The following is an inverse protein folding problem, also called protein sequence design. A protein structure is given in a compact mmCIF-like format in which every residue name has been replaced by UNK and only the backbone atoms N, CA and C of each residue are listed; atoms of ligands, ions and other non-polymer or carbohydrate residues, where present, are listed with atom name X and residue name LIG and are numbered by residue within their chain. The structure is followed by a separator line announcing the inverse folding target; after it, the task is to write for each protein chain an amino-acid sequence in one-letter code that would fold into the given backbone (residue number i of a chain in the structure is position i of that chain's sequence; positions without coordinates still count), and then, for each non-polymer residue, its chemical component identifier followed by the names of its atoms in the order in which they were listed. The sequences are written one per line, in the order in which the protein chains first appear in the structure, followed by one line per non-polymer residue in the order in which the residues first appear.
data_IF_427932626003
#
_entry.id   IF_427932626003
#
_cell.length_a   1.000
_cell.length_b   1.000
_cell.length_c   1.000
_cell.angle_alpha   90.00
_cell.angle_beta   90.00
_cell.angle_gamma   90.00
#
_symmetry.space_group_name_H-M   'P 1'
#
loop_
_entity.id
_entity.type
_entity.pdbx_description
1 polymer ?
#
# COMPACT_ATOMS: atom_id res chain seq x y z
N UNK A 1 14.43 -16.23 12.81
CA UNK A 1 13.00 -16.06 12.12
C UNK A 1 13.28 -15.35 10.35
N UNK A 2 13.00 -15.85 9.38
CA UNK A 2 12.91 -15.11 8.04
C UNK A 2 11.65 -14.31 8.28
N UNK A 3 11.98 -12.86 7.96
CA UNK A 3 11.21 -11.67 8.08
C UNK A 3 10.84 -11.14 7.07
N UNK A 4 9.92 -10.26 6.05
CA UNK A 4 10.56 -9.55 4.86
C UNK A 4 9.13 -8.45 4.83
N UNK A 5 9.57 -7.54 5.24
CA UNK A 5 8.32 -6.13 4.85
C UNK A 5 7.74 -5.90 3.52
N UNK A 6 6.82 -5.91 2.67
CA UNK A 6 6.38 -5.31 2.06
C UNK A 6 5.86 -4.24 1.86
N UNK A 7 6.75 -2.80 1.74
CA UNK A 7 6.75 -1.36 1.60
C UNK A 7 6.54 -0.99 0.66
N UNK A 8 5.85 0.35 0.49
CA UNK A 8 5.47 1.17 -0.69
C UNK A 8 5.89 2.68 -1.15
N UNK A 9 5.63 2.98 -2.26
CA UNK A 9 5.78 4.52 -2.14
C UNK A 9 4.54 5.19 -2.33
N UNK A 10 3.93 4.66 -1.97
CA UNK A 10 2.31 5.28 -1.48
C UNK A 10 1.21 4.31 -1.31
N UNK A 11 0.31 4.86 -0.70
CA UNK A 11 -0.99 4.18 -0.65
C UNK A 11 -1.69 3.84 -1.62
N UNK A 12 -2.27 1.86 -2.03
CA UNK A 12 -2.91 1.52 -2.44
C UNK A 12 -2.00 1.52 -4.33
N UNK A 13 -0.54 1.13 -3.83
CA UNK A 13 0.31 0.13 -4.68
C UNK A 13 0.31 -1.12 -5.00
N UNK A 14 -0.67 -1.85 -4.49
CA UNK A 14 -0.33 -3.46 -4.13
C UNK A 14 0.38 -4.15 -3.16
N UNK A 15 0.81 -3.52 -2.14
CA UNK A 15 1.46 -4.00 -0.99
C UNK A 15 1.04 -5.37 -0.66
N UNK A 16 -0.68 -5.19 -0.62
CA UNK A 16 -1.62 -6.53 0.14
C UNK A 16 -0.93 -7.17 -0.91
N UNK A 17 -1.32 -7.26 -2.40
CA UNK A 17 -0.84 -8.23 -3.25
C UNK A 17 0.29 -8.97 -3.00
N UNK A 18 1.06 -7.90 -3.34
CA UNK A 18 2.82 -8.57 -2.93
C UNK A 18 2.86 -9.47 -1.97
N UNK A 19 2.64 -8.71 -0.94
CA UNK A 19 2.13 -9.60 0.53
C UNK A 19 1.77 -11.24 0.53
N UNK A 20 0.57 -10.76 -0.03
CA UNK A 20 -0.16 -12.46 -0.17
C UNK A 20 0.79 -13.16 -0.76
N UNK A 21 1.16 -12.72 -2.21
CA UNK A 21 1.80 -13.62 -3.23
C UNK A 21 3.19 -14.25 -2.17
N UNK A 22 4.16 -13.41 -1.55
CA UNK A 22 5.32 -13.63 -0.74
C UNK A 22 4.65 -14.85 0.43
N UNK A 23 4.11 -14.67 1.03
CA UNK A 23 3.54 -15.13 1.93
C UNK A 23 2.75 -16.90 1.56
N UNK A 24 2.41 -16.82 0.36
CA UNK A 24 1.38 -17.74 -0.17
C UNK A 24 2.74 -18.65 -0.86
N UNK A 25 3.65 -17.97 -1.20
CA UNK A 25 5.11 -18.70 -1.88
C UNK A 25 5.68 -19.39 -0.66
N UNK A 26 5.93 -18.74 0.71
CA UNK A 26 6.39 -20.21 1.85
C UNK A 26 5.57 -20.84 2.37
N UNK A 27 4.04 -20.46 2.45
CA UNK A 27 3.28 -21.20 2.69
C UNK A 27 3.61 -22.46 1.95
N UNK A 28 3.64 -22.73 0.65
CA UNK A 28 3.79 -23.86 -0.25
C UNK A 28 4.93 -24.29 0.19
N UNK A 29 6.60 -23.74 0.43
CA UNK A 29 7.75 -23.98 0.69
C UNK A 29 7.66 -24.51 2.43
N UNK A 30 7.23 -23.97 3.13
CA UNK A 30 7.04 -24.79 4.67
C UNK A 30 5.89 -25.24 5.17
N UNK A 31 4.72 -24.66 4.48
CA UNK A 31 3.74 -25.37 5.49
C UNK A 31 3.10 -24.30 5.34
N UNK A 32 1.53 -24.26 5.31
CA UNK A 32 0.73 -22.78 5.94
C UNK A 32 0.68 -22.35 7.85
N UNK A 33 0.83 -23.37 8.34
CA UNK A 33 1.30 -22.94 10.13
C UNK A 33 2.71 -22.14 10.51
N UNK A 34 3.59 -22.55 9.51
CA UNK A 34 4.72 -22.58 9.99
C UNK A 34 4.79 -20.39 8.95
N UNK A 35 3.62 -19.82 8.73
CA UNK A 35 3.44 -18.75 7.71
C UNK A 35 2.89 -17.68 9.12
N UNK A 36 3.01 -16.53 9.03
CA UNK A 36 2.53 -15.55 9.93
C UNK A 36 2.59 -14.20 8.52
N UNK A 37 1.47 -13.69 8.69
CA UNK A 37 1.34 -12.14 8.07
C UNK A 37 1.29 -10.99 9.09
N UNK A 38 1.65 -9.93 9.32
CA UNK A 38 1.70 -8.87 9.84
C UNK A 38 1.34 -7.74 9.56
N UNK A 39 0.14 -6.96 9.04
CA UNK A 39 -0.20 -5.52 8.90
C UNK A 39 0.00 -4.51 10.36
N UNK A 40 0.50 -4.15 10.44
CA UNK A 40 0.67 -3.90 11.80
C UNK A 40 -0.44 -2.56 12.32
N UNK A 41 -0.98 -1.50 11.27
CA UNK A 41 -1.45 -0.67 11.59
C UNK A 41 -2.61 -0.95 10.28
N UNK A 42 -3.75 -0.82 10.72
CA UNK A 42 -4.73 -0.16 9.52
C UNK A 42 -5.83 0.29 10.23
N UNK A 43 -6.43 0.90 9.54
CA UNK A 43 -7.90 1.73 9.60
C UNK A 43 -9.12 1.40 8.55
N UNK A 44 -10.21 1.48 9.46
CA UNK A 44 -11.28 0.69 8.82
C UNK A 44 -10.83 -0.87 8.18
N UNK A 45 -12.49 -1.69 7.77
CA UNK A 45 -11.84 -2.67 6.66
C UNK A 45 -10.74 -3.20 5.66
N UNK A 46 -10.22 -3.91 5.63
CA UNK A 46 -9.51 -3.91 3.78
C UNK A 46 -8.75 -4.61 4.16
N UNK A 47 -7.21 -4.79 4.16
CA UNK A 47 -5.94 -5.48 4.25
C UNK A 47 -5.83 -6.90 4.99
N UNK A 48 -6.33 -6.73 6.64
CA UNK A 48 -5.95 -8.04 7.07
C UNK A 48 -7.31 -8.73 6.96
N UNK A 49 -8.43 -8.32 6.46
CA UNK A 49 -9.43 -9.25 6.26
C UNK A 49 -9.52 -10.27 4.91
N UNK A 50 -8.61 -9.14 3.78
CA UNK A 50 -8.08 -9.85 2.65
C UNK A 50 -7.39 -10.95 2.89
N UNK A 51 -6.13 -10.36 3.38
CA UNK A 51 -5.03 -11.38 3.87
C UNK A 51 -5.70 -12.68 4.20
N UNK A 52 -5.83 -12.64 5.35
CA UNK A 52 -6.82 -13.82 6.43
C UNK A 52 -7.54 -14.61 5.21
N UNK A 53 -8.40 -13.84 4.83
CA UNK A 53 -9.32 -14.85 3.43
C UNK A 53 -8.64 -15.88 2.43
N UNK A 54 -7.70 -14.78 1.67
CA UNK A 54 -6.88 -15.39 0.63
C UNK A 54 -5.81 -16.30 0.82
N UNK A 55 -4.96 -15.79 1.84
CA UNK A 55 -4.05 -17.15 2.62
C UNK A 55 -4.56 -18.33 3.06
N UNK A 56 -5.82 -17.92 3.93
CA UNK A 56 -6.59 -19.19 4.66
C UNK A 56 -5.71 -19.29 6.12
N UNK A 57 -5.58 -17.93 6.36
CA UNK A 57 -4.39 -17.47 7.92
C UNK A 57 -5.18 -18.33 8.93
N UNK A 58 -4.73 -19.25 9.94
CA UNK A 58 -5.09 -19.79 11.47
C UNK A 58 -5.30 -18.30 11.90
N UNK A 59 -4.60 -17.50 11.78
CA UNK A 59 -4.35 -16.15 12.80
C UNK A 59 -5.84 -15.02 12.89
N UNK A 60 -6.16 -14.31 14.11
CA UNK A 60 -7.68 -14.12 14.53
C UNK A 60 -7.08 -12.81 13.42
N UNK A 61 -7.58 -11.60 13.21
CA UNK A 61 -7.78 -10.63 12.71
C UNK A 61 -6.56 -9.15 13.80
N UNK A 62 -7.04 -9.72 14.87
CA UNK A 62 -5.92 -8.93 16.36
C UNK A 62 -4.51 -9.72 15.96
N UNK A 63 -4.37 -10.92 15.69
CA UNK A 63 -2.75 -10.97 15.58
C UNK A 63 -2.34 -10.50 14.25
N UNK A 64 -2.98 -10.52 13.05
CA UNK A 64 -2.32 -10.30 11.67
C UNK A 64 -2.70 -8.54 12.17
N UNK A 65 -3.50 -7.92 12.60
CA UNK A 65 -3.45 -6.07 12.40
C UNK A 65 -3.42 -5.86 14.47
N UNK A 66 -2.78 -5.64 14.74
CA UNK A 66 -2.73 -5.51 16.63
C UNK A 66 -3.18 -4.17 16.63
N UNK A 67 -2.69 -2.91 15.78
CA UNK A 67 -3.11 -1.67 15.97
C UNK A 67 -4.69 -1.05 14.69
N UNK A 68 -5.86 -1.62 15.48
CA UNK A 68 -6.51 -1.81 14.62
C UNK A 68 -7.40 -0.30 14.65
N UNK A 69 -8.01 0.58 14.16
CA UNK A 69 -8.81 1.56 13.84
C UNK A 69 -10.23 1.85 13.05
N UNK A 70 -11.18 2.41 13.79
CA UNK A 70 -12.97 1.82 13.25
C UNK A 70 -12.93 3.03 12.44
N UNK A 71 -12.18 4.35 12.27
CA UNK A 71 -12.49 5.54 11.32
C UNK A 71 -11.74 5.06 9.85
N UNK A 72 -12.11 4.62 8.52
CA UNK A 72 -11.93 4.55 7.52
C UNK A 72 -11.05 5.85 7.06
N UNK A 73 -10.13 6.35 7.16
CA UNK A 73 -9.29 7.98 7.35
C UNK A 73 -7.63 7.29 7.84
N UNK A 74 -7.07 7.61 6.78
CA UNK A 74 -5.58 7.74 7.22
C UNK A 74 -5.13 7.54 8.41
N UNK A 75 -4.17 6.71 9.17
CA UNK A 75 -4.07 6.16 10.49
C UNK A 75 -3.95 6.95 11.68
N UNK A 76 -2.99 7.67 10.73
CA UNK A 76 -2.29 8.96 12.24
C UNK A 76 -3.92 9.54 12.22
N UNK A 77 -4.70 9.97 11.54
CA UNK A 77 -5.81 10.69 11.76
C UNK A 77 -6.69 9.93 12.63
N UNK A 78 -6.96 8.54 11.95
CA UNK A 78 -7.94 7.41 12.85
C UNK A 78 -6.98 7.42 14.27
N UNK A 79 -6.12 7.46 14.58
CA UNK A 79 -5.57 7.33 15.92
C UNK A 79 -6.27 9.17 17.02
N UNK A 80 -5.94 9.95 16.11
CA UNK A 80 -6.11 11.39 16.78
C UNK A 80 -7.93 11.43 16.93
N UNK A 81 -8.34 10.96 16.09
CA UNK A 81 -10.13 10.60 16.35
C UNK A 81 -10.78 9.48 17.47
N UNK A 82 -9.91 9.03 17.47
CA UNK A 82 -10.23 7.10 18.33
C UNK A 82 -10.03 7.43 20.10
N UNK A 83 -9.38 9.13 20.09
CA UNK A 83 -8.05 9.01 21.17
C UNK A 83 -7.23 7.73 21.61
N UNK A 84 -6.94 7.19 20.81
CA UNK A 84 -5.81 5.45 20.66
C UNK A 84 -4.30 5.97 20.39
N UNK A 85 -3.83 6.38 20.63
CA UNK A 85 -2.43 6.85 20.37
C UNK A 85 -1.65 5.20 19.94
N UNK A 86 -1.15 4.84 18.81
CA UNK A 86 -0.27 3.38 18.30
C UNK A 86 0.62 3.22 19.37
N UNK A 87 0.36 2.47 20.09
CA UNK A 87 1.76 1.51 21.10
C UNK A 87 2.49 0.69 20.19
N UNK A 88 3.50 1.76 20.36
CA UNK A 88 4.55 0.96 19.86
C UNK A 88 5.34 -0.69 20.45
N UNK A 89 5.47 -0.55 21.76
CA UNK A 89 5.75 -1.22 22.62
C UNK A 89 4.86 -2.69 22.47
N UNK A 90 3.89 -2.83 22.48
CA UNK A 90 2.46 -3.48 22.09
C UNK A 90 2.71 -3.98 20.58
N UNK A 91 2.58 -3.25 19.39
CA UNK A 91 3.27 -3.78 18.03
C UNK A 91 4.66 -4.46 18.41
N UNK A 92 5.77 -4.75 19.13
CA UNK A 92 6.56 -4.99 18.67
C UNK A 92 6.07 -6.58 19.48
N UNK A 93 5.58 -6.46 20.84
CA UNK A 93 5.55 -7.85 21.76
C UNK A 93 4.62 -8.91 20.62
N UNK A 94 3.54 -7.93 19.52
CA UNK A 94 2.64 -8.52 18.78
C UNK A 94 4.05 -9.59 17.68
N UNK A 95 4.75 -8.45 17.61
CA UNK A 95 5.77 -9.04 16.17
C UNK A 95 6.10 -10.61 17.08
N UNK A 96 7.01 -10.08 18.04
CA UNK A 96 7.84 -11.17 18.77
C UNK A 96 6.91 -12.67 19.40
N UNK A 97 5.87 -12.24 19.31
CA UNK A 97 5.12 -13.26 19.97
C UNK A 97 4.56 -14.00 18.78
N UNK A 98 4.47 -13.68 17.22
CA UNK A 98 4.72 -14.52 16.08
C UNK A 98 5.59 -15.17 16.07
N UNK A 99 6.87 -14.66 16.09
CA UNK A 99 8.70 -15.05 15.97
C UNK A 99 8.47 -16.25 16.70
N UNK A 100 7.89 -16.60 18.04
CA UNK A 100 8.09 -17.85 18.83
C UNK A 100 6.91 -18.84 18.21
N UNK A 101 5.83 -18.81 17.44
CA UNK A 101 4.50 -19.25 17.08
C UNK A 101 5.14 -20.01 15.37
N UNK A 102 6.00 -19.00 14.85
CA UNK A 102 5.75 -19.38 12.95
C UNK A 102 7.33 -19.13 12.49
N UNK A 103 8.01 -19.93 12.01
CA UNK A 103 9.33 -19.75 11.39
C UNK A 103 9.16 -18.51 10.37
N UNK A 104 8.41 -17.87 9.53
CA UNK A 104 8.24 -17.04 8.71
C UNK A 104 7.61 -15.86 9.03
N UNK A 105 7.62 -14.65 8.70
CA UNK A 105 6.94 -13.83 8.97
C UNK A 105 6.66 -12.69 7.77
N UNK A 106 5.51 -12.64 6.87
CA UNK A 106 5.37 -11.52 5.51
C UNK A 106 4.74 -10.25 6.51
N UNK A 107 5.23 -9.23 6.16
CA UNK A 107 4.87 -8.06 7.17
C UNK A 107 4.29 -7.12 5.84
N UNK A 108 3.19 -6.78 6.13
CA UNK A 108 2.49 -5.62 5.07
C UNK A 108 3.07 -4.45 5.79
N UNK A 109 3.49 -3.79 4.98
CA UNK A 109 3.90 -1.99 5.51
C UNK A 109 2.51 -1.12 5.32
N UNK A 110 2.65 0.22 6.28
CA UNK A 110 1.65 0.73 6.25
C UNK A 110 2.08 2.31 5.13
N UNK A 111 1.46 2.25 4.11
CA UNK A 111 1.83 3.71 3.49
C UNK A 111 3.71 3.37 2.55
N UNK A 112 4.44 4.28 2.85
CA UNK A 112 5.64 4.30 2.60
C UNK A 112 6.78 4.40 3.43
N UNK A 113 7.79 4.50 3.27
CA UNK A 113 9.07 5.03 3.95
C UNK A 113 8.76 6.25 5.18
N UNK A 114 8.26 6.92 4.73
CA UNK A 114 8.00 8.59 5.02
C UNK A 114 6.85 9.04 5.43
N UNK A 115 6.02 7.35 5.98
CA UNK A 115 4.80 7.49 6.11
C UNK A 115 4.83 7.62 8.04
N UNK A 116 4.25 8.69 8.86
CA UNK A 116 4.61 8.95 10.03
C UNK A 116 3.78 7.84 10.33
N UNK A 117 4.10 6.70 11.75
CA UNK A 117 3.46 6.08 12.34
C UNK A 117 3.25 7.12 13.65
N UNK A 118 3.84 7.71 14.12
CA UNK A 118 3.86 8.52 15.55
C UNK A 118 4.34 9.70 15.02
N UNK A 119 4.43 11.28 15.76
CA UNK A 119 4.99 12.44 15.36
C UNK A 119 6.33 12.42 14.91
N UNK A 120 6.49 11.51 15.55
CA UNK A 120 8.41 11.38 15.50
C UNK A 120 9.09 10.40 15.24
N UNK A 121 7.91 9.32 14.85
CA UNK A 121 8.19 7.84 13.95
C UNK A 121 7.94 7.73 12.47
N UNK A 122 8.83 7.17 11.91
CA UNK A 122 8.15 6.90 10.43
C UNK A 122 8.46 5.19 10.25
N UNK A 123 7.81 4.64 9.42
CA UNK A 123 8.17 3.49 8.75
C UNK A 123 9.64 3.44 8.88
N UNK A 124 10.22 4.20 8.01
CA UNK A 124 11.65 3.94 8.04
C UNK A 124 12.34 3.72 9.48
N UNK A 125 12.17 4.79 10.84
CA UNK A 125 12.79 4.19 11.80
C UNK A 125 12.18 3.14 12.29
N UNK A 126 11.05 2.49 12.16
CA UNK A 126 10.19 1.53 12.28
C UNK A 126 11.35 0.01 12.02
N UNK A 127 11.45 0.22 10.73
CA UNK A 127 12.01 -0.97 10.15
C UNK A 127 13.55 -0.87 10.25
N UNK A 128 14.08 0.24 10.62
CA UNK A 128 15.79 0.35 11.17
C UNK A 128 15.53 -0.56 12.24
N UNK A 129 15.19 0.01 13.00
CA UNK A 129 15.07 -0.72 14.83
C UNK A 129 14.69 -1.93 15.23
N UNK A 130 13.75 -2.31 14.18
CA UNK A 130 13.58 -3.73 14.17
C UNK A 130 14.26 -4.63 13.77
N UNK A 131 15.19 -4.00 12.65
CA UNK A 131 16.27 -4.91 11.66
C UNK A 131 15.84 -5.35 10.75
N UNK A 132 14.38 -5.18 10.45
CA UNK A 132 13.61 -5.61 9.22
C UNK A 132 13.67 -5.40 7.71
N UNK A 133 14.19 -6.56 6.90
CA UNK A 133 14.56 -6.08 5.69
C UNK A 133 12.99 -5.70 5.26
N UNK A 134 13.50 -4.39 3.57
CA UNK A 134 12.04 -4.56 3.14
C UNK A 134 12.09 -4.50 1.64
N UNK A 135 11.35 -4.85 0.95
CA UNK A 135 10.97 -4.87 -0.39
C UNK A 135 10.17 -3.88 -0.92
N UNK A 136 10.59 -2.57 -1.93
CA UNK A 136 9.57 -1.69 -2.10
C UNK A 136 8.46 -1.49 -3.23
N UNK A 137 7.44 -1.63 -2.86
CA UNK A 137 6.41 -1.82 -4.48
C UNK A 137 5.82 -0.66 -4.71
N UNK A 138 6.46 -0.24 -6.20
CA UNK A 138 6.34 1.18 -7.45
C UNK A 138 5.33 0.52 -8.13
N UNK A 139 4.12 1.18 -8.37
CA UNK A 139 3.32 1.15 -9.23
C UNK A 139 3.83 1.42 -10.63
N UNK A 140 3.59 1.30 -11.92
CA UNK A 140 3.92 1.79 -12.98
C UNK A 140 3.18 3.08 -13.76
N UNK A 141 3.17 3.76 -12.83
CA UNK A 141 2.55 5.24 -13.55
C UNK A 141 3.82 6.60 -13.29
N UNK A 142 3.36 7.18 -14.19
CA UNK A 142 4.19 8.94 -13.81
C UNK A 142 4.14 9.61 -12.60
N UNK A 143 5.33 9.97 -12.62
CA UNK A 143 5.64 10.18 -11.46
C UNK A 143 6.31 9.19 -10.63
N UNK A 144 6.03 8.08 -10.61
CA UNK A 144 6.63 6.97 -9.53
C UNK A 144 8.08 6.38 -9.58
N UNK A 145 8.67 7.11 -10.91
CA UNK A 145 10.53 7.40 -10.77
C UNK A 145 11.07 8.32 -9.73
N UNK A 146 10.76 9.40 -9.52
CA UNK A 146 11.06 10.75 -8.83
C UNK A 146 10.90 10.47 -7.49
N UNK A 147 9.43 9.43 -6.87
CA UNK A 147 8.94 8.85 -5.69
C UNK A 147 9.94 7.96 -5.48
N UNK A 148 10.53 6.94 -5.65
CA UNK A 148 10.79 5.41 -6.09
C UNK A 148 12.50 6.14 -5.52
N UNK A 149 13.40 6.98 -6.06
CA UNK A 149 14.32 7.71 -5.78
C UNK A 149 14.60 8.49 -4.60
N UNK A 150 13.42 9.12 -4.10
CA UNK A 150 13.41 9.69 -2.99
C UNK A 150 13.01 8.41 -1.54
N UNK A 151 12.44 7.69 -1.91
CA UNK A 151 12.48 6.28 -0.91
C UNK A 151 13.60 5.66 -0.90
N UNK A 152 14.14 5.34 -2.04
CA UNK A 152 15.23 4.56 -1.67
C UNK A 152 16.84 5.14 -1.38
N UNK A 153 17.06 7.16 -1.54
CA UNK A 153 17.45 8.00 -0.69
C UNK A 153 16.96 8.06 0.76
N UNK A 154 16.23 7.54 0.95
CA UNK A 154 15.67 8.02 2.50
C UNK A 154 15.66 6.45 3.18
N UNK A 155 15.62 5.31 2.42
CA UNK A 155 16.13 4.16 2.93
C UNK A 155 17.77 4.20 3.37
N UNK A 156 18.35 4.58 2.87
CA UNK A 156 19.96 4.65 2.32
C UNK A 156 20.49 5.63 3.78
N UNK A 157 19.73 6.65 4.23
CA UNK A 157 19.71 7.63 5.17
C UNK A 157 19.73 7.24 6.40
N UNK A 158 18.37 6.08 6.24
CA UNK A 158 17.98 6.09 7.84
C UNK A 158 18.38 4.50 7.94
N UNK A 159 19.29 4.01 6.81
CA UNK A 159 19.85 2.51 7.89
C UNK A 159 18.75 1.17 7.00
N UNK A 160 17.91 1.33 6.61
CA UNK A 160 16.59 0.72 6.31
C UNK A 160 17.51 -0.51 4.79
N UNK A 161 17.31 -1.89 5.29
CA UNK A 161 17.63 -2.72 4.43
C UNK A 161 16.83 -2.94 3.55
N UNK A 162 16.65 -2.34 2.16
CA UNK A 162 15.89 -2.55 1.04
C UNK A 162 16.78 -3.75 0.59
N UNK A 163 15.79 -4.90 -0.47
CA UNK A 163 16.64 -5.79 -1.01
C UNK A 163 16.09 -6.05 -2.09
N UNK A 164 15.40 -5.10 -2.76
CA UNK A 164 14.61 -4.66 -4.21
C UNK A 164 13.35 -4.08 -3.89
N UNK A 165 13.35 -4.17 -5.45
CA UNK A 165 12.00 -3.51 -6.34
C UNK A 165 10.91 -4.15 -6.52
N UNK A 166 9.76 -4.09 -6.38
CA UNK A 166 8.91 -4.71 -7.24
C UNK A 166 8.04 -3.37 -7.98
N UNK A 167 8.02 -3.56 -9.35
CA UNK A 167 7.19 -2.64 -10.14
C UNK A 167 5.45 -3.43 -10.63
N UNK A 168 5.14 -2.99 -9.92
CA UNK A 168 3.55 -3.48 -9.71
C UNK A 168 2.71 -2.46 -11.22
N UNK A 169 2.39 -3.06 -12.17
CA UNK A 169 1.55 -2.93 -13.25
C UNK A 169 -0.11 -3.48 -13.15
N UNK A 170 -0.42 -1.95 -12.67
CA UNK A 170 -2.38 -2.63 -12.35
C UNK A 170 -3.04 -1.29 -12.56
N UNK A 171 -3.71 -1.58 -13.26
CA UNK A 171 -4.99 -0.48 -14.38
C UNK A 171 -4.04 -0.01 -15.82
N UNK A 172 -4.87 0.08 -16.45
CA UNK A 172 -4.31 0.60 -17.32
C UNK A 172 -3.76 1.93 -17.93
N UNK A 173 -3.29 2.52 -17.36
CA UNK A 173 -2.51 3.48 -17.48
C UNK A 173 -1.31 3.35 -18.38
N UNK A 174 -1.43 3.41 -19.68
CA UNK A 174 -0.58 4.30 -20.82
C UNK A 174 0.60 3.58 -20.63
N UNK A 175 0.93 2.29 -20.68
CA UNK A 175 2.22 1.65 -21.14
C UNK A 175 1.53 0.55 -22.07
N UNK A 176 0.42 0.67 -22.50
CA UNK A 176 0.42 -0.01 -24.51
C UNK A 176 1.70 -0.02 -25.05
N UNK A 177 2.31 -1.09 -25.97
CA UNK A 177 2.92 -0.89 -26.80
C UNK A 177 3.21 0.27 -27.70
N UNK A 178 2.34 1.48 -27.57
CA UNK A 178 2.15 2.36 -29.06
C UNK A 178 2.69 3.64 -28.08
N UNK A 179 3.16 3.70 -26.92
CA UNK A 179 3.81 4.99 -26.04
C UNK A 179 4.81 5.81 -26.35
N UNK A 180 4.40 6.73 -27.60
CA UNK A 180 4.69 7.77 -28.28
C UNK A 180 4.13 8.28 -29.95
N UNK A 181 2.58 8.34 -28.91
CA UNK A 181 1.47 8.62 -30.10
C UNK A 181 0.36 9.00 -29.25
N UNK A 182 0.13 10.56 -29.41
CA UNK A 182 -0.96 10.74 -29.02
C UNK A 182 -1.24 12.41 -28.63
N UNK A 183 -0.83 13.36 -29.11
CA UNK A 183 -1.22 14.58 -29.18
C UNK A 183 -2.53 14.89 -30.31
N UNK A 184 -3.94 14.75 -29.84
CA UNK A 184 -5.03 14.76 -30.89
C UNK A 184 -5.91 14.16 -29.94
N UNK A 185 -6.75 14.77 -29.50
CA UNK A 185 -8.25 14.16 -29.06
C UNK A 185 -9.00 14.30 -30.96
N UNK A 186 -10.05 13.48 -30.69
CA UNK A 186 -11.08 13.96 -31.42
C UNK A 186 -12.32 13.23 -30.69
N UNK A 187 -13.45 13.74 -30.18
CA UNK A 187 -14.65 13.07 -29.78
C UNK A 187 -15.77 14.03 -29.49
N UNK A 188 -15.99 14.74 -29.95
CA UNK A 188 -16.96 15.85 -30.37
C UNK A 188 -17.58 16.29 -31.71
N UNK A 189 -17.80 15.56 -32.46
CA UNK A 189 -18.50 16.01 -33.18
C UNK A 189 -19.41 14.76 -34.03
N UNK A 190 -21.20 15.03 -33.85
CA UNK A 190 -21.84 13.81 -34.15
C UNK A 190 -23.40 14.41 -34.03
N UNK A 191 -24.08 15.10 -33.68
CA UNK A 191 -25.14 15.53 -33.85
C UNK A 191 -25.73 16.67 -34.51
N UNK A 192 -25.74 16.97 -35.23
CA UNK A 192 -26.63 17.98 -36.11
C UNK A 192 -27.25 17.65 -37.91
N UNK A 193 -28.76 17.35 -37.59
CA UNK A 193 -29.72 17.57 -38.31
C UNK A 193 -31.48 17.23 -37.86
N UNK A 194 -31.85 18.21 -37.58
CA UNK A 194 -32.64 18.50 -38.37
C UNK A 194 -33.27 19.96 -38.18
N UNK A 195 -33.59 20.59 -39.45
CA UNK A 195 -34.14 22.14 -39.81
C UNK A 195 -35.58 22.15 -39.42
N UNK A 196 -35.78 23.36 -38.92
CA UNK A 196 -36.85 23.72 -39.28
C UNK A 196 -37.36 24.76 -38.01
N UNK A 197 -37.79 26.22 -37.98
CA UNK A 197 -37.55 27.40 -38.82
C UNK A 197 -37.82 28.35 -38.21
N UNK A 198 -37.34 29.72 -38.78
CA UNK A 198 -37.89 31.06 -39.20
C UNK A 198 -37.96 31.79 -37.39
N UNK A 199 -37.22 32.82 -37.70
CA UNK A 199 -37.93 34.68 -37.57
C UNK A 199 -37.36 35.26 -36.39
N UNK A 200 -37.11 36.37 -36.26
CA UNK A 200 -36.84 37.48 -35.79
C UNK A 200 -35.63 38.21 -35.14
N UNK A 201 -35.21 39.55 -36.39
CA UNK A 201 -34.46 40.06 -35.78
C UNK A 201 -35.10 41.53 -34.84
N UNK A 202 -34.38 41.71 -33.87
CA UNK A 202 -34.69 43.03 -33.28
C UNK A 202 -33.88 43.18 -31.92
N UNK A 203 -32.76 44.33 -32.07
CA UNK A 203 -32.54 45.01 -31.57
C UNK A 203 -32.81 46.28 -29.94
N UNK A 204 -32.23 46.14 -29.11
CA UNK A 204 -32.69 47.83 -28.36
C UNK A 204 -32.47 47.27 -26.66
N UNK A 205 -31.16 48.23 -26.39
CA UNK A 205 -30.96 48.58 -24.82
C UNK A 205 -31.13 48.09 -23.75
#
# INVERSE_FOLDING_TARGET
MPTLCITGIDTGVGKTVVTAGLAARWQRDCGRENVAVLKPVQAGVGDREYLQRVLGLRQTLAEICPAYYETPIASAIAQYREQKLLDLGAMWQAYQTLGQRYTHVAIEGVGGLGTPLTWDYTVADWLRDWRVPAVLVVPARLGAIGQTVAAVALARQTGVKLLGLVVNVFGGGGFGPTGFGGLGSPGSAGKLGQRAGVGGVAAGR
#
